data_IF_272516612325
#
_entry.id   IF_272516612325
#
_cell.length_a   1.000
_cell.length_b   1.000
_cell.length_c   1.000
_cell.angle_alpha   90.00
_cell.angle_beta   90.00
_cell.angle_gamma   90.00
#
_symmetry.space_group_name_H-M   'P 1'
#
loop_
_entity.id
_entity.type
_entity.pdbx_description
1 polymer ?
#
# COMPACT_ATOMS: atom_id res chain seq x y z
N UNK A 1 8.20 -9.11 -4.48
CA UNK A 1 6.58 -8.41 -5.41
C UNK A 1 5.48 -8.62 -4.48
N UNK A 2 4.75 -8.45 -4.04
CA UNK A 2 3.70 -9.12 -3.51
C UNK A 2 2.61 -8.66 -4.39
N UNK A 3 1.63 -9.55 -4.99
CA UNK A 3 -0.05 -9.39 -5.76
C UNK A 3 -0.89 -9.58 -4.90
N UNK A 4 -2.12 -9.54 -4.81
CA UNK A 4 -3.34 -9.23 -4.34
C UNK A 4 -3.38 -10.56 -3.08
N UNK A 5 -3.17 -11.78 -4.24
CA UNK A 5 -3.15 -12.94 -3.20
C UNK A 5 -1.96 -13.22 -2.31
N UNK A 6 -1.10 -12.58 -2.74
CA UNK A 6 0.35 -12.24 -2.00
C UNK A 6 -0.08 -11.56 -0.31
N UNK A 7 -0.70 -10.87 -0.58
CA UNK A 7 -1.15 -9.78 0.48
C UNK A 7 -2.28 -10.52 1.32
N UNK A 8 -3.25 -10.98 0.89
CA UNK A 8 -3.91 -11.90 1.69
C UNK A 8 -2.99 -13.00 2.11
N UNK A 9 -2.23 -13.80 1.69
CA UNK A 9 -1.53 -14.69 2.15
C UNK A 9 -0.45 -13.94 3.68
N UNK A 10 -0.22 -12.86 3.38
CA UNK A 10 1.15 -12.48 3.99
C UNK A 10 -0.28 -11.84 5.46
N UNK A 11 -1.05 -11.41 5.62
CA UNK A 11 -2.38 -11.52 6.79
C UNK A 11 -2.22 -12.41 6.93
N UNK A 12 -3.06 -13.66 6.27
CA UNK A 12 -3.13 -14.90 7.28
C UNK A 12 -1.77 -15.26 7.90
N UNK A 13 -0.76 -15.12 7.24
CA UNK A 13 0.78 -15.37 8.01
C UNK A 13 0.67 -14.78 9.04
N UNK A 14 0.69 -13.27 9.57
CA UNK A 14 0.85 -12.56 10.29
C UNK A 14 -0.11 -12.84 11.40
N UNK A 15 -1.03 -13.49 11.22
CA UNK A 15 -2.85 -14.04 12.23
C UNK A 15 -3.71 -12.19 12.28
N UNK A 16 -3.40 -11.64 11.08
CA UNK A 16 -4.03 -10.07 10.88
C UNK A 16 -5.22 -11.00 9.81
N UNK A 17 -7.18 -10.73 10.85
CA UNK A 17 -7.86 -10.91 9.61
C UNK A 17 -8.31 -9.84 8.93
N UNK A 18 -8.93 -10.18 7.73
CA UNK A 18 -9.47 -9.10 6.95
C UNK A 18 -10.77 -9.37 6.02
N UNK A 19 -11.61 -8.68 6.68
CA UNK A 19 -13.43 -9.41 6.15
C UNK A 19 -13.91 -8.14 6.10
N UNK A 20 -14.73 -8.37 5.42
CA UNK A 20 -15.69 -7.56 4.74
C UNK A 20 -16.87 -7.17 5.49
N UNK A 21 -16.87 -6.01 5.81
CA UNK A 21 -17.51 -5.20 6.94
C UNK A 21 -17.51 -3.81 6.45
N UNK A 22 -19.22 -3.29 6.49
CA UNK A 22 -19.49 -1.69 5.90
C UNK A 22 -18.83 -0.78 6.97
N UNK A 23 -18.67 0.52 5.96
CA UNK A 23 -17.33 1.57 6.77
C UNK A 23 -18.33 2.60 6.22
N UNK A 24 -18.30 3.44 6.92
CA UNK A 24 -19.32 5.18 6.44
C UNK A 24 -18.75 5.65 5.56
N UNK A 25 -17.35 6.09 6.15
CA UNK A 25 -16.23 6.72 5.32
C UNK A 25 -15.11 6.29 4.13
N UNK A 26 -14.79 5.61 4.65
CA UNK A 26 -13.75 4.94 3.96
C UNK A 26 -14.00 3.50 3.38
N UNK A 27 -12.86 2.53 2.36
CA UNK A 27 -12.98 1.60 2.04
C UNK A 27 -12.24 0.33 2.64
N UNK A 28 -11.21 0.63 3.10
CA UNK A 28 -10.87 0.15 4.22
C UNK A 28 -10.49 0.52 5.72
N UNK A 29 -10.19 -0.16 6.62
CA UNK A 29 -9.38 0.26 7.79
C UNK A 29 -9.12 -0.88 8.67
N UNK A 30 -7.53 -0.45 9.33
CA UNK A 30 -6.71 -1.19 10.12
C UNK A 30 -7.15 -0.53 11.09
N UNK A 31 -7.31 -2.02 12.41
CA UNK A 31 -8.02 -1.75 13.68
C UNK A 31 -7.26 -2.13 14.61
N UNK A 32 -6.53 -1.98 15.79
CA UNK A 32 -6.03 -3.00 17.02
C UNK A 32 -6.88 -3.60 18.05
N UNK A 33 -7.24 -4.62 18.11
CA UNK A 33 -8.25 -5.49 18.96
C UNK A 33 -7.46 -5.37 20.96
N UNK A 34 -8.29 -5.78 21.63
CA UNK A 34 -7.84 -5.37 22.92
C UNK A 34 -6.62 -5.99 23.54
N UNK A 35 -6.22 -6.92 22.74
CA UNK A 35 -5.03 -7.61 23.19
C UNK A 35 -3.28 -7.47 22.33
N UNK A 36 -3.77 -6.53 21.58
CA UNK A 36 -2.86 -5.79 20.57
C UNK A 36 -2.61 -6.75 19.08
N UNK A 37 -3.98 -7.19 19.03
CA UNK A 37 -4.08 -7.88 17.23
C UNK A 37 -4.38 -7.43 16.55
N UNK A 38 -3.88 -6.61 15.47
CA UNK A 38 -4.83 -6.29 14.08
C UNK A 38 -5.66 -6.97 13.30
N UNK A 39 -6.69 -6.07 12.88
CA UNK A 39 -7.38 -6.76 12.18
C UNK A 39 -7.81 -5.45 10.89
N UNK A 40 -7.83 -6.21 9.69
CA UNK A 40 -8.38 -5.13 8.65
C UNK A 40 -10.31 -5.55 7.86
N UNK A 41 -10.54 -4.33 7.99
CA UNK A 41 -11.97 -4.11 7.57
C UNK A 41 -12.10 -4.00 6.15
N UNK A 42 -12.80 -4.21 5.54
CA UNK A 42 -12.62 -3.91 3.37
C UNK A 42 -14.11 -3.45 3.56
N UNK A 43 -15.21 -2.92 3.14
CA UNK A 43 -15.92 -2.11 2.96
C UNK A 43 -15.46 -2.71 1.19
N UNK A 44 -16.68 -3.83 0.42
CA UNK A 44 -15.85 -4.52 -0.66
C UNK A 44 -17.14 -3.69 -1.54
N UNK A 45 -17.87 -2.92 -0.59
CA UNK A 45 -18.95 -2.48 -1.95
C UNK A 45 -18.47 -1.17 -2.77
N UNK A 46 -17.41 -0.43 -1.77
CA UNK A 46 -16.95 0.92 -1.68
C UNK A 46 -15.40 0.36 -3.17
N UNK A 47 -15.22 -0.33 -3.05
CA UNK A 47 -13.84 -0.81 -4.11
C UNK A 47 -13.83 -0.46 -6.04
N UNK A 48 -13.49 0.05 -6.46
CA UNK A 48 -13.95 0.62 -7.57
C UNK A 48 -13.18 -0.42 -8.38
N UNK A 49 -11.73 -1.13 -8.45
CA UNK A 49 -11.49 -2.10 -9.06
C UNK A 49 -10.54 -3.23 -8.50
N UNK A 50 -9.91 -4.18 -8.79
CA UNK A 50 -9.27 -4.99 -8.34
C UNK A 50 -7.87 -4.60 -8.41
N UNK A 51 -6.94 -3.46 -8.64
CA UNK A 51 -6.09 -2.49 -8.42
C UNK A 51 -6.38 -2.07 -7.36
N UNK A 52 -7.48 -1.06 -7.34
CA UNK A 52 -7.87 -0.25 -6.17
C UNK A 52 -8.22 -1.49 -4.18
N UNK A 53 -8.32 -2.18 -4.68
CA UNK A 53 -8.55 -3.46 -3.38
C UNK A 53 -7.19 -3.68 -3.31
N UNK A 54 -5.81 -4.14 -4.49
CA UNK A 54 -4.85 -4.31 -3.78
C UNK A 54 -3.86 -3.06 -3.10
N UNK A 55 -3.95 -1.63 -3.44
CA UNK A 55 -3.50 -0.58 -3.00
C UNK A 55 -4.37 -0.19 -1.86
N UNK A 56 -5.67 -0.53 -1.07
CA UNK A 56 -5.64 -0.56 0.08
C UNK A 56 -5.82 -1.59 0.67
N UNK A 57 -5.52 -2.58 0.36
CA UNK A 57 -5.21 -3.97 1.09
C UNK A 57 -3.72 -3.84 1.76
N UNK A 58 -2.82 -3.18 0.69
CA UNK A 58 -1.61 -3.38 0.64
C UNK A 58 -1.17 -2.00 2.29
N UNK A 59 -2.11 -0.96 1.90
CA UNK A 59 -1.79 0.49 2.59
C UNK A 59 -2.19 0.21 4.35
N UNK A 60 -3.45 -0.61 4.39
CA UNK A 60 -4.17 -1.56 5.76
C UNK A 60 -2.64 -2.52 6.20
N UNK A 61 -2.19 -3.28 5.35
CA UNK A 61 -1.37 -4.40 6.01
C UNK A 61 -0.06 -3.11 6.49
N UNK A 62 0.16 -2.56 5.79
CA UNK A 62 1.10 -1.39 6.11
C UNK A 62 1.14 -0.78 7.55
N UNK A 63 -0.02 -0.58 7.59
CA UNK A 63 -0.19 -0.06 9.28
C UNK A 63 -0.13 -1.25 10.00
N UNK A 64 -0.64 -2.53 9.95
CA UNK A 64 -0.31 -3.26 10.83
C UNK A 64 0.73 -4.14 11.26
N UNK A 65 1.67 -4.41 9.75
CA UNK A 65 3.16 -4.43 9.96
C UNK A 65 4.18 -3.97 10.48
N UNK A 66 3.64 -2.57 10.45
CA UNK A 66 4.63 -1.47 10.69
C UNK A 66 3.85 -1.11 12.05
N UNK A 67 3.33 -1.42 12.94
CA UNK A 67 2.48 -1.02 13.94
C UNK A 67 2.55 0.52 14.31
N UNK A 68 2.47 1.06 12.95
CA UNK A 68 2.10 2.50 12.91
C UNK A 68 0.37 2.98 12.70
N UNK A 69 0.15 2.46 13.82
CA UNK A 69 -1.60 2.56 14.09
C UNK A 69 -1.96 4.09 14.55
N UNK A 70 -2.94 4.84 14.81
CA UNK A 70 -3.39 6.10 15.69
C UNK A 70 -4.80 5.84 16.32
N UNK A 71 -4.73 6.62 17.11
CA UNK A 71 -6.41 6.93 17.65
C UNK A 71 -6.79 8.26 16.84
N UNK A 72 -8.00 8.27 17.21
CA UNK A 72 -8.88 9.84 16.87
C UNK A 72 -7.92 11.48 17.36
N UNK A 73 -7.45 11.01 18.20
CA UNK A 73 -6.75 11.89 19.55
C UNK A 73 -5.51 12.06 19.02
N UNK A 74 -4.98 11.41 18.80
CA UNK A 74 -3.30 12.31 18.64
C UNK A 74 -2.72 13.30 17.59
N UNK A 75 -1.68 13.86 17.59
CA UNK A 75 -1.69 14.95 17.34
C UNK A 75 -1.54 14.68 15.36
N UNK A 76 -1.75 15.46 14.92
CA UNK A 76 -1.85 16.09 13.12
C UNK A 76 -0.44 15.18 12.68
N UNK A 77 1.11 15.67 13.28
CA UNK A 77 2.34 15.05 12.87
C UNK A 77 2.26 13.62 13.19
N UNK A 78 1.87 12.84 14.12
CA UNK A 78 1.55 11.68 14.11
C UNK A 78 0.54 10.88 13.65
N UNK A 79 -0.02 11.46 13.03
CA UNK A 79 -1.10 10.48 11.75
C UNK A 79 -0.23 10.78 10.21
N UNK A 80 0.44 11.87 10.16
CA UNK A 80 1.12 11.92 8.90
C UNK A 80 2.42 11.32 9.00
N UNK A 81 2.73 10.49 9.78
CA UNK A 81 3.99 9.86 10.00
C UNK A 81 3.50 8.27 9.97
N UNK A 82 2.67 8.31 10.77
CA UNK A 82 1.66 6.50 10.70
C UNK A 82 1.52 6.32 9.44
N UNK A 83 0.98 7.07 8.60
CA UNK A 83 0.87 7.18 7.04
C UNK A 83 1.72 6.60 5.96
N UNK A 84 2.97 8.15 6.31
CA UNK A 84 3.79 7.43 5.72
C UNK A 84 4.63 6.05 5.52
N UNK A 85 4.79 5.75 6.96
CA UNK A 85 4.94 4.86 7.13
C UNK A 85 4.43 3.65 6.81
N UNK A 86 3.07 3.22 6.56
CA UNK A 86 2.52 2.52 6.10
C UNK A 86 2.23 2.48 4.33
N UNK A 87 2.54 3.60 3.92
CA UNK A 87 2.55 3.73 2.65
C UNK A 87 4.06 3.30 2.03
N UNK A 88 5.13 3.52 2.75
CA UNK A 88 6.38 2.94 2.87
C UNK A 88 6.28 1.44 2.57
N UNK A 89 5.68 0.80 3.49
CA UNK A 89 5.45 -0.85 3.52
C UNK A 89 5.00 -1.04 2.04
N UNK A 90 4.20 -0.48 1.79
CA UNK A 90 2.92 -0.85 0.97
C UNK A 90 3.52 -1.22 -0.46
N UNK A 91 4.54 0.36 -0.62
CA UNK A 91 5.56 0.14 -1.90
C UNK A 91 6.56 -0.76 -1.88
N UNK A 92 7.39 -0.51 -0.69
CA UNK A 92 8.42 -1.14 -1.09
C UNK A 92 8.19 -3.15 -0.92
N UNK A 93 6.69 -3.30 -0.93
CA UNK A 93 6.56 -4.97 -0.50
C UNK A 93 5.58 -4.78 -2.05
N UNK A 94 4.72 -3.73 -2.47
CA UNK A 94 3.77 -4.56 -3.73
C UNK A 94 4.60 -4.02 -4.91
N UNK A 95 5.61 -2.89 -4.76
CA UNK A 95 6.62 -1.94 -5.95
C UNK A 95 7.65 -2.08 -6.01
N UNK A 96 9.10 -3.20 -5.69
CA UNK A 96 10.11 -2.82 -5.11
C UNK A 96 10.63 -2.04 -6.11
N UNK A 97 12.06 -1.59 -6.03
CA UNK A 97 12.53 -0.26 -6.74
C UNK A 97 13.41 -1.46 -7.98
N UNK A 98 13.31 -2.37 -7.73
CA UNK A 98 14.33 -3.38 -8.52
C UNK A 98 13.20 -3.55 -10.06
N UNK A 99 11.76 -3.91 -9.57
CA UNK A 99 10.96 -4.18 -10.40
C UNK A 99 10.49 -2.79 -11.24
N UNK A 100 10.56 -1.49 -10.53
CA UNK A 100 10.64 -0.93 -11.46
C UNK A 100 11.54 -0.25 -12.33
N UNK A 101 12.84 -0.96 -12.26
CA UNK A 101 13.82 -0.63 -13.12
C UNK A 101 14.26 -1.61 -13.82
N UNK A 102 13.72 -2.71 -13.71
CA UNK A 102 13.57 -4.12 -15.34
C UNK A 102 12.38 -3.44 -16.01
N UNK A 103 10.57 -2.91 -15.29
CA UNK A 103 10.04 -2.68 -16.25
C UNK A 103 10.21 -1.23 -16.72
N UNK A 104 10.98 -0.64 -16.70
CA UNK A 104 11.27 0.46 -17.27
C UNK A 104 12.60 0.42 -18.33
N UNK A 105 13.32 -0.50 -17.94
CA UNK A 105 14.20 -1.37 -19.08
C UNK A 105 13.63 -2.09 -20.48
N UNK A 106 12.48 -2.69 -19.73
CA UNK A 106 11.98 -3.16 -21.02
C UNK A 106 10.62 -2.02 -21.32
N UNK A 107 10.66 -0.50 -21.27
CA UNK A 107 10.00 -0.18 -22.41
C UNK A 107 8.46 0.73 -21.74
N UNK A 108 8.15 0.17 -20.28
CA UNK A 108 7.21 0.74 -19.48
C UNK A 108 7.62 1.76 -18.55
N UNK A 109 7.68 2.82 -19.29
CA UNK A 109 8.26 4.58 -18.80
C UNK A 109 7.43 5.01 -18.55
N UNK A 110 5.95 4.76 -18.94
CA UNK A 110 4.56 6.19 -18.76
C UNK A 110 3.92 5.60 -16.79
N UNK A 111 3.30 6.33 -16.20
CA UNK A 111 2.70 5.81 -15.06
C UNK A 111 1.46 5.01 -15.60
N UNK A 112 0.81 5.15 -16.34
CA UNK A 112 -0.58 4.20 -16.82
C UNK A 112 0.40 2.78 -17.20
N UNK A 113 1.31 2.44 -17.67
CA UNK A 113 2.18 1.39 -17.94
C UNK A 113 2.10 0.60 -16.86
N UNK A 114 3.08 1.12 -16.25
CA UNK A 114 3.63 0.22 -15.23
C UNK A 114 2.02 0.12 -14.04
N UNK A 115 1.01 0.90 -13.96
CA UNK A 115 -0.27 0.95 -13.31
C UNK A 115 -1.13 -0.48 -14.00
N UNK A 116 -0.86 -0.34 -15.23
CA UNK A 116 -1.53 -1.55 -16.10
C UNK A 116 -0.78 -2.82 -15.76
N UNK A 117 0.35 -2.65 -16.25
CA UNK A 117 1.44 -4.17 -16.09
C UNK A 117 1.28 -4.51 -14.20
N UNK A 118 1.53 -4.00 -13.09
CA UNK A 118 1.22 -4.31 -11.93
C UNK A 118 0.01 -4.37 -11.29
N UNK A 119 -1.35 -4.11 -11.93
CA UNK A 119 -2.62 -3.87 -11.90
C UNK A 119 -2.21 -3.03 -9.97
N UNK A 120 -2.07 -1.66 -10.55
CA UNK A 120 -2.04 -0.96 -9.02
C UNK A 120 -2.67 0.76 -10.00
N UNK A 121 -3.64 1.32 -9.13
CA UNK A 121 -3.65 2.31 -9.52
C UNK A 121 -2.52 3.41 -10.01
N UNK A 122 -2.82 4.25 -10.63
CA UNK A 122 -2.30 5.52 -11.03
C UNK A 122 -1.25 6.24 -9.56
N UNK A 123 -2.62 6.45 -9.16
CA UNK A 123 -2.06 7.26 -7.77
C UNK A 123 -1.00 6.90 -6.78
N UNK A 124 -1.06 5.67 -6.92
CA UNK A 124 0.39 4.37 -5.97
C UNK A 124 1.58 4.34 -6.85
N UNK A 125 1.28 4.06 -8.33
CA UNK A 125 2.52 4.24 -8.87
C UNK A 125 3.42 5.78 -8.69
N UNK A 126 2.20 6.89 -9.04
CA UNK A 126 3.39 8.47 -8.91
C UNK A 126 3.49 8.07 -7.28
N UNK A 127 2.93 7.44 -6.16
CA UNK A 127 3.74 8.04 -4.98
C UNK A 127 4.83 7.13 -4.40
N UNK A 128 4.87 5.82 -5.14
CA UNK A 128 6.08 4.75 -4.89
C UNK A 128 7.14 5.64 -6.39
N UNK A 129 6.84 6.64 -7.20
CA UNK A 129 7.77 7.02 -8.09
C UNK A 129 8.45 7.98 -7.10
N UNK A 130 7.49 8.85 -6.35
CA UNK A 130 8.17 10.14 -5.81
C UNK A 130 8.68 9.31 -4.38
N UNK A 131 8.26 8.28 -3.85
CA UNK A 131 8.88 8.01 -2.71
C UNK A 131 10.50 7.54 -2.86
N UNK A 132 11.06 6.82 -4.01
CA UNK A 132 12.23 6.39 -4.41
C UNK A 132 12.64 7.52 -5.01
N UNK A 133 12.52 8.61 -5.59
CA UNK A 133 13.11 9.90 -5.89
C UNK A 133 13.51 10.55 -4.83
N UNK A 134 12.32 10.78 -3.84
CA UNK A 134 13.05 11.67 -2.68
C UNK A 134 13.77 10.88 -1.22
N UNK A 135 13.46 9.60 -1.13
CA UNK A 135 13.71 8.96 -0.02
C UNK A 135 15.33 8.19 -0.14
N UNK A 136 14.98 7.73 -1.65
CA UNK A 136 16.30 7.05 -1.92
C UNK A 136 16.94 7.93 -3.10
N UNK A 137 16.91 8.88 -3.77
CA UNK A 137 17.51 9.43 -4.41
C UNK A 137 17.91 9.10 -6.14
N UNK A 138 16.75 8.09 -6.01
CA UNK A 138 16.31 7.95 -7.27
C UNK A 138 16.33 8.76 -8.61
N UNK A 139 17.01 8.72 -10.52
CA UNK A 139 16.60 9.39 -10.90
C UNK A 139 15.81 8.89 -11.95
N UNK A 140 14.83 8.66 -11.90
CA UNK A 140 14.05 8.09 -13.00
C UNK A 140 14.06 8.85 -14.43
N UNK A 141 14.56 9.99 -14.50
CA UNK A 141 14.66 10.62 -15.97
C UNK A 141 16.19 10.13 -16.66
N UNK A 142 17.09 9.52 -15.61
CA UNK A 142 18.35 9.58 -15.90
C UNK A 142 18.35 7.81 -17.15
N UNK A 143 19.22 8.20 -17.92
CA UNK A 143 19.14 6.91 -19.09
C UNK A 143 19.54 5.94 -18.36
N UNK A 144 18.89 4.70 -18.44
CA UNK A 144 19.09 3.32 -18.03
C UNK A 144 20.62 2.51 -18.09
#
# INVERSE_FOLDING_TARGET
MLSLVGLYQRAEHNGISVDDFPLKKRAALAVLDNIGGCHIAIDRRKLESRADEKYKLAHELGHCMTGALYSRNVPFETIGRCEERANRWAIENCLPLDEIKIAMRAGLTEVWQLAEWYDLPEEFIHKALQYYSEAKGVDFTAPA
#
